data_IF_619473187780
#
_entry.id   IF_619473187780
#
_cell.length_a   1.000
_cell.length_b   1.000
_cell.length_c   1.000
_cell.angle_alpha   90.00
_cell.angle_beta   90.00
_cell.angle_gamma   90.00
#
_symmetry.space_group_name_H-M   'P 1'
#
loop_
_entity.id
_entity.type
_entity.pdbx_description
1 polymer ?
#
# COMPACT_ATOMS: atom_id res chain seq x y z
N UNK A 1 25.34 -34.77 7.46
CA UNK A 1 24.76 -33.52 6.62
C UNK A 1 23.74 -33.38 6.07
N UNK A 2 22.80 -32.31 6.12
CA UNK A 2 21.60 -31.90 4.84
C UNK A 2 20.97 -30.83 5.58
N UNK A 3 21.69 -29.35 4.78
CA UNK A 3 20.96 -28.38 4.79
C UNK A 3 20.00 -28.76 3.82
N UNK A 4 18.74 -28.64 4.45
CA UNK A 4 17.29 -28.23 3.91
C UNK A 4 17.06 -26.60 4.34
N UNK A 5 17.49 -26.16 2.99
CA UNK A 5 17.16 -24.53 3.09
C UNK A 5 16.15 -24.70 1.83
N UNK A 6 15.23 -24.65 3.25
CA UNK A 6 14.03 -23.85 2.65
C UNK A 6 13.85 -22.67 1.74
N UNK A 7 14.28 -22.59 0.30
CA UNK A 7 14.12 -20.75 0.33
C UNK A 7 12.89 -20.05 1.06
N UNK A 8 12.72 -19.48 1.87
CA UNK A 8 11.26 -18.82 2.91
C UNK A 8 10.64 -18.36 1.85
N UNK A 9 9.31 -19.05 1.75
CA UNK A 9 8.22 -19.12 0.68
C UNK A 9 7.94 -17.81 0.64
N UNK A 10 7.97 -16.91 -0.19
CA UNK A 10 7.84 -15.60 -0.68
C UNK A 10 6.98 -14.82 0.82
N UNK A 11 7.45 -14.31 1.88
CA UNK A 11 7.07 -13.38 2.72
C UNK A 11 7.23 -12.10 2.12
N UNK A 12 6.11 -12.07 0.99
CA UNK A 12 5.35 -10.81 1.26
C UNK A 12 4.74 -9.91 2.07
N UNK A 13 5.59 -9.63 2.99
CA UNK A 13 4.81 -8.84 4.43
C UNK A 13 5.41 -8.27 5.39
N UNK A 14 5.15 -7.23 5.16
CA UNK A 14 5.94 -6.19 6.01
C UNK A 14 5.39 -4.84 5.44
N UNK A 15 4.99 -3.35 5.73
CA UNK A 15 4.39 -2.15 5.44
C UNK A 15 4.97 -1.59 3.91
N UNK A 16 5.67 -2.79 2.94
CA UNK A 16 5.97 -3.16 1.78
C UNK A 16 6.84 -2.08 0.87
N UNK A 17 7.21 -0.74 1.18
CA UNK A 17 8.41 -0.35 0.33
C UNK A 17 8.81 0.75 1.88
N UNK A 18 10.18 1.43 2.12
CA UNK A 18 10.49 1.92 2.41
C UNK A 18 10.14 3.39 1.96
N UNK A 19 9.92 4.15 0.74
CA UNK A 19 9.43 4.95 0.32
C UNK A 19 8.10 5.00 0.17
N UNK A 20 7.47 4.02 0.25
CA UNK A 20 5.77 4.43 0.52
C UNK A 20 5.65 4.74 1.68
N UNK A 21 6.34 3.70 3.08
CA UNK A 21 6.08 4.02 4.33
C UNK A 21 6.84 5.59 4.80
N UNK A 22 7.80 5.71 4.49
CA UNK A 22 8.21 7.49 4.31
C UNK A 22 6.98 8.61 3.58
N UNK A 23 6.91 8.27 2.25
CA UNK A 23 5.67 8.98 1.67
C UNK A 23 4.28 9.04 2.63
N UNK A 24 3.91 7.91 3.05
CA UNK A 24 2.95 7.89 3.92
C UNK A 24 2.89 8.74 5.35
N UNK A 25 4.44 8.23 6.06
CA UNK A 25 4.60 9.28 7.29
C UNK A 25 4.88 11.12 6.90
N UNK A 26 5.14 11.11 5.88
CA UNK A 26 5.05 12.86 5.56
C UNK A 26 4.09 13.35 5.06
N UNK A 27 3.17 12.31 4.20
CA UNK A 27 1.68 12.77 4.39
C UNK A 27 0.63 12.87 5.20
N UNK A 28 0.97 11.96 6.55
CA UNK A 28 0.16 12.63 7.75
C UNK A 28 0.31 13.44 8.58
N UNK A 29 1.78 13.92 8.29
CA UNK A 29 2.40 14.90 8.97
C UNK A 29 2.10 16.24 8.23
N UNK A 30 1.72 16.60 7.09
CA UNK A 30 1.32 17.49 5.90
C UNK A 30 -0.19 17.43 7.08
N UNK A 31 -0.86 16.46 7.39
CA UNK A 31 -2.00 16.72 7.24
C UNK A 31 -2.60 17.11 9.26
N UNK A 32 -1.44 16.84 9.61
CA UNK A 32 -1.36 17.28 10.98
C UNK A 32 -1.22 19.13 10.97
N UNK A 33 -0.43 19.39 10.23
CA UNK A 33 0.46 20.67 9.91
C UNK A 33 -0.79 21.39 9.51
N UNK A 34 -1.49 20.67 8.74
CA UNK A 34 -3.02 21.40 8.05
C UNK A 34 -4.28 21.88 9.21
N UNK A 35 -4.23 20.80 9.72
CA UNK A 35 -5.16 20.50 11.09
C UNK A 35 -4.70 21.50 12.67
N UNK A 36 -3.55 22.23 12.53
CA UNK A 36 -3.12 22.90 13.99
C UNK A 36 -2.96 24.17 12.94
N UNK A 37 -3.10 24.36 11.68
CA UNK A 37 -3.17 25.78 11.40
C UNK A 37 -4.58 26.17 11.19
N UNK A 38 -5.90 25.36 10.78
CA UNK A 38 -6.96 25.21 11.00
C UNK A 38 -7.28 26.04 12.62
N UNK A 39 -6.92 25.26 13.32
CA UNK A 39 -7.53 25.40 15.11
C UNK A 39 -6.56 26.71 14.97
N UNK A 40 -5.51 27.24 14.64
CA UNK A 40 -5.27 28.69 14.55
C UNK A 40 -5.81 29.55 13.91
N UNK A 41 -6.46 29.45 13.25
CA UNK A 41 -7.26 30.43 12.47
C UNK A 41 -6.63 31.20 11.29
N UNK A 42 -5.25 30.79 11.12
CA UNK A 42 -4.78 31.38 10.02
C UNK A 42 -4.59 30.94 8.76
N UNK A 43 -6.06 31.80 7.78
CA UNK A 43 -6.16 31.50 6.80
C UNK A 43 -5.34 31.25 5.43
N UNK A 44 -4.11 31.67 5.80
CA UNK A 44 -3.35 31.76 4.11
C UNK A 44 -2.17 30.49 5.11
N UNK A 45 -2.01 30.72 6.43
CA UNK A 45 -0.96 29.34 6.19
C UNK A 45 -1.96 27.45 6.22
N UNK A 46 -3.04 27.95 6.70
CA UNK A 46 -4.36 26.81 6.16
C UNK A 46 -4.28 26.83 4.79
N UNK A 47 -4.65 27.33 3.95
CA UNK A 47 -4.62 27.23 2.89
C UNK A 47 -2.99 26.32 2.08
N UNK A 48 -1.78 27.11 2.72
CA UNK A 48 -0.27 26.44 1.62
C UNK A 48 -0.27 25.21 2.38
N UNK A 49 -0.53 24.77 3.96
CA UNK A 49 -0.47 23.29 4.36
C UNK A 49 -1.65 22.58 3.68
N UNK A 50 -2.15 23.22 3.28
CA UNK A 50 -3.92 22.34 2.35
C UNK A 50 -3.28 21.56 0.96
N UNK A 51 -2.48 22.74 0.14
CA UNK A 51 -1.88 22.72 -1.16
C UNK A 51 -0.86 21.45 -0.79
N UNK A 52 -0.05 21.85 0.10
CA UNK A 52 1.14 20.86 0.47
C UNK A 52 0.50 19.21 0.95
N UNK A 53 -0.61 18.87 1.42
CA UNK A 53 -0.72 18.04 1.54
C UNK A 53 -1.53 16.96 0.52
N UNK A 54 -2.51 18.03 -0.81
CA UNK A 54 -2.66 17.13 -1.67
C UNK A 54 -1.93 17.28 -2.35
N UNK A 55 -0.61 18.13 -2.43
CA UNK A 55 0.44 17.24 -3.30
C UNK A 55 1.38 16.00 -2.98
N UNK A 56 1.73 16.10 -1.65
CA UNK A 56 2.21 14.80 -0.79
C UNK A 56 1.11 13.30 -0.73
N UNK A 57 -0.02 13.45 -1.32
CA UNK A 57 -0.74 12.73 -1.31
C UNK A 57 -1.15 11.96 -3.25
N UNK A 58 -0.98 13.18 -4.07
CA UNK A 58 -0.84 12.99 -5.11
C UNK A 58 0.55 12.07 -5.21
N UNK A 59 1.47 12.41 -5.24
CA UNK A 59 3.08 11.79 -5.16
C UNK A 59 3.00 10.45 -4.49
N UNK A 60 2.36 10.38 -3.24
CA UNK A 60 2.35 9.41 -2.49
C UNK A 60 1.35 7.73 -3.58
N UNK A 61 0.39 8.37 -3.99
CA UNK A 61 -0.31 7.62 -4.75
C UNK A 61 0.07 7.21 -6.21
N UNK A 62 1.01 8.37 -7.11
CA UNK A 62 1.78 8.00 -8.09
C UNK A 62 3.18 6.63 -7.61
N UNK A 63 3.56 7.06 -6.35
CA UNK A 63 4.80 6.22 -5.86
C UNK A 63 4.22 4.74 -5.73
N UNK A 64 2.68 4.50 -5.23
CA UNK A 64 2.24 3.53 -5.47
C UNK A 64 2.17 2.67 -6.56
N UNK A 65 1.26 3.33 -7.20
CA UNK A 65 0.81 3.10 -8.66
C UNK A 65 2.33 2.21 -9.68
N UNK A 66 3.26 2.95 -9.29
CA UNK A 66 4.46 2.92 -10.21
C UNK A 66 5.25 1.81 -9.68
N UNK A 67 5.19 1.19 -8.47
CA UNK A 67 5.72 0.33 -7.54
C UNK A 67 5.15 -1.12 -7.85
N UNK A 68 3.64 -0.72 -8.03
CA UNK A 68 2.67 -1.71 -8.11
C UNK A 68 2.98 -2.53 -9.46
N UNK A 69 3.07 -1.24 -10.75
CA UNK A 69 3.11 -1.94 -11.94
C UNK A 69 4.46 -2.60 -12.31
N UNK A 70 5.61 -1.92 -11.44
CA UNK A 70 7.18 -2.36 -11.31
C UNK A 70 6.44 -4.14 -11.29
N UNK A 71 6.57 -4.74 -9.58
CA UNK A 71 6.08 -5.48 -9.52
C UNK A 71 5.03 -6.39 -10.42
N UNK A 72 4.17 -6.22 -10.66
CA UNK A 72 2.94 -6.62 -11.82
C UNK A 72 4.40 -7.24 -12.83
N UNK A 73 5.07 -6.38 -13.38
CA UNK A 73 5.63 -6.63 -14.41
C UNK A 73 6.91 -7.49 -14.43
N UNK A 74 7.50 -7.67 -12.93
CA UNK A 74 8.73 -8.84 -12.50
C UNK A 74 8.12 -10.19 -12.90
N UNK A 75 6.59 -10.05 -12.01
CA UNK A 75 5.66 -11.61 -11.96
C UNK A 75 5.47 -11.57 -13.70
N UNK A 76 5.34 -11.19 -14.48
CA UNK A 76 4.94 -11.38 -15.58
C UNK A 76 5.95 -12.23 -16.32
N UNK A 77 7.36 -11.06 -15.91
CA UNK A 77 8.32 -12.40 -16.74
C UNK A 77 9.05 -12.95 -16.41
N UNK A 78 8.81 -13.38 -14.80
CA UNK A 78 9.52 -14.97 -14.13
C UNK A 78 8.01 -15.72 -14.67
N UNK A 79 6.87 -15.24 -15.06
CA UNK A 79 5.71 -16.26 -15.40
C UNK A 79 6.53 -16.75 -16.73
N UNK A 80 7.08 -15.77 -17.50
CA UNK A 80 6.99 -16.19 -18.99
C UNK A 80 8.52 -17.19 -19.27
N UNK A 81 9.05 -16.98 -18.43
CA UNK A 81 10.46 -17.45 -18.22
C UNK A 81 10.15 -19.36 -17.17
N UNK A 82 9.39 -19.00 -16.80
CA UNK A 82 9.06 -20.53 -15.98
C UNK A 82 8.54 -22.05 -17.04
N UNK A 83 7.82 -21.46 -17.90
CA UNK A 83 7.49 -22.10 -19.18
C UNK A 83 5.95 -23.01 -18.62
N UNK A 84 5.73 -24.00 -19.40
CA UNK A 84 4.18 -24.98 -19.10
C UNK A 84 3.24 -24.83 -18.22
N UNK A 85 3.52 -24.59 -17.11
CA UNK A 85 2.81 -24.52 -15.53
C UNK A 85 2.22 -22.59 -15.30
N UNK A 86 2.41 -21.65 -16.14
CA UNK A 86 2.36 -20.30 -16.44
C UNK A 86 0.63 -20.41 -16.00
N UNK A 87 0.26 -20.66 -16.57
CA UNK A 87 -1.50 -19.97 -16.46
C UNK A 87 -2.06 -20.82 -15.00
N UNK A 88 -1.70 -21.91 -14.24
CA UNK A 88 -2.20 -22.28 -12.90
C UNK A 88 -1.77 -21.47 -12.20
N UNK A 89 -0.35 -20.23 -11.95
CA UNK A 89 0.12 -20.34 -11.15
C UNK A 89 -0.40 -18.81 -11.28
N UNK A 90 -0.83 -18.25 -12.75
CA UNK A 90 -1.53 -16.98 -12.76
C UNK A 90 -3.13 -16.80 -11.93
N UNK A 91 -4.05 -18.40 -12.17
CA UNK A 91 -5.03 -17.94 -11.36
C UNK A 91 -4.82 -18.66 -10.41
N UNK A 92 -3.91 -19.05 -9.71
CA UNK A 92 -3.48 -19.01 -8.09
C UNK A 92 -3.55 -17.69 -7.84
N UNK A 93 -2.86 -17.07 -8.21
CA UNK A 93 -1.99 -15.98 -7.84
C UNK A 93 -3.50 -14.45 -8.11
N UNK A 94 -4.16 -14.79 -9.04
CA UNK A 94 -5.66 -13.68 -9.01
C UNK A 94 -6.24 -14.38 -7.60
N UNK A 95 -7.09 -15.57 -7.86
CA UNK A 95 -7.18 -15.91 -6.70
C UNK A 95 -7.05 -15.38 -5.38
N UNK A 96 -5.69 -15.40 -5.16
CA UNK A 96 -5.54 -14.79 -3.52
C UNK A 96 -5.72 -13.58 -3.28
N UNK A 97 -5.40 -12.59 -4.34
CA UNK A 97 -6.09 -11.39 -4.64
C UNK A 97 -7.20 -10.90 -4.20
N UNK A 98 -8.37 -11.64 -4.67
CA UNK A 98 -9.74 -11.63 -5.10
C UNK A 98 -9.91 -12.11 -3.31
N UNK A 99 -9.30 -12.69 -2.72
CA UNK A 99 -9.67 -13.25 -1.59
C UNK A 99 -9.56 -12.50 -0.29
N UNK A 100 -7.79 -11.35 -0.68
CA UNK A 100 -7.44 -10.19 -0.14
C UNK A 100 -8.14 -9.40 -0.09
N UNK A 101 -9.14 -8.90 -1.05
CA UNK A 101 -9.69 -7.47 -0.53
C UNK A 101 -11.25 -7.38 -0.56
N UNK A 102 -11.53 -9.27 -0.37
CA UNK A 102 -12.71 -9.63 1.05
C UNK A 102 -12.54 -9.31 2.24
N UNK A 103 -11.19 -10.09 2.47
CA UNK A 103 -11.04 -9.98 3.70
C UNK A 103 -10.63 -8.47 4.24
N UNK A 104 -10.34 -7.90 3.56
CA UNK A 104 -10.18 -6.14 4.08
C UNK A 104 -11.55 -5.48 4.36
N UNK A 105 -12.57 -5.63 3.35
CA UNK A 105 -13.97 -5.18 3.36
C UNK A 105 -14.29 -6.06 4.41
N UNK A 106 -14.47 -6.77 4.52
CA UNK A 106 -15.28 -7.22 5.97
C UNK A 106 -14.68 -6.73 7.58
N UNK A 107 -12.90 -6.80 8.04
CA UNK A 107 -12.45 -5.98 8.80
C UNK A 107 -13.03 -4.48 8.71
N UNK A 108 -13.38 -3.95 7.81
CA UNK A 108 -14.22 -2.50 7.56
C UNK A 108 -15.16 -2.55 8.38
N UNK A 109 -15.81 -3.42 8.27
CA UNK A 109 -17.76 -3.40 9.06
C UNK A 109 -17.69 -3.34 10.55
N UNK A 110 -16.45 -3.86 10.57
CA UNK A 110 -16.93 -4.27 12.22
C UNK A 110 -15.97 -3.24 13.19
N UNK A 111 -15.29 -2.58 12.73
CA UNK A 111 -14.49 -1.55 13.20
C UNK A 111 -15.35 -0.06 13.37
N UNK A 112 -16.61 0.02 12.32
CA UNK A 112 -18.13 1.10 12.70
C UNK A 112 -18.95 0.72 14.10
N UNK A 113 -18.54 -0.09 14.54
CA UNK A 113 -20.08 -0.56 15.39
C UNK A 113 -19.60 -0.58 16.72
N UNK A 114 -18.05 -0.56 17.00
CA UNK A 114 -17.74 -0.41 18.60
C UNK A 114 -16.61 1.08 18.97
N UNK A 115 -17.48 2.43 18.05
CA UNK A 115 -17.37 3.66 18.44
C UNK A 115 -18.02 4.26 18.82
N UNK A 116 -19.46 3.58 19.67
CA UNK A 116 -20.77 4.17 20.39
C UNK A 116 -20.97 3.47 21.50
N UNK A 117 -19.79 3.60 22.66
CA UNK A 117 -20.18 3.75 23.54
C UNK A 117 -19.57 4.92 24.77
#
# INVERSE_FOLDING_TARGET
>A
MSRNKNPARHTRKLWWDTEVAQAWQARREANRAHRRAVKAKDPEVCSDKWQHYVKLKHEMQALVQMKLANANRQMLQDLREEGKSTAAKFWNYMSDRLIEKNSRSSKSWTAKHDSRL
#
